data_IF_432017750182
#
_entry.id   IF_432017750182
#
_cell.length_a   1.000
_cell.length_b   1.000
_cell.length_c   1.000
_cell.angle_alpha   90.00
_cell.angle_beta   90.00
_cell.angle_gamma   90.00
#
_symmetry.space_group_name_H-M   'P 1'
#
loop_
_entity.id
_entity.type
_entity.pdbx_description
1 polymer ?
#
# COMPACT_ATOMS: atom_id res chain seq x y z
N UNK A 1 47.47 -38.07 -44.28
CA UNK A 1 46.71 -36.92 -44.07
C UNK A 1 45.42 -36.36 -44.38
N UNK A 2 45.44 -36.21 -45.78
CA UNK A 2 44.24 -35.67 -46.09
C UNK A 2 42.97 -36.87 -45.99
N UNK A 3 43.20 -38.29 -46.07
CA UNK A 3 42.40 -39.24 -46.26
C UNK A 3 41.78 -39.37 -45.08
N UNK A 4 42.22 -38.78 -44.04
CA UNK A 4 41.84 -39.44 -42.39
C UNK A 4 40.77 -37.90 -42.04
N UNK A 5 40.98 -37.25 -42.25
CA UNK A 5 39.69 -35.55 -42.17
C UNK A 5 38.70 -36.08 -42.47
N UNK A 6 38.65 -36.31 -43.81
CA UNK A 6 37.17 -36.78 -44.51
C UNK A 6 36.48 -37.84 -43.91
N UNK A 7 37.55 -38.50 -43.49
CA UNK A 7 36.23 -39.79 -42.53
C UNK A 7 35.98 -39.46 -41.47
N UNK A 8 36.42 -38.58 -40.59
CA UNK A 8 35.97 -38.22 -39.63
C UNK A 8 34.95 -36.95 -39.80
N UNK A 9 34.92 -36.25 -40.45
CA UNK A 9 33.88 -35.32 -40.80
C UNK A 9 32.72 -35.98 -41.49
N UNK A 10 32.71 -37.26 -41.74
CA UNK A 10 31.68 -37.99 -42.11
C UNK A 10 30.95 -38.57 -40.99
N UNK A 11 31.50 -38.97 -39.95
CA UNK A 11 30.93 -39.40 -38.73
C UNK A 11 31.09 -38.23 -37.93
N UNK A 12 31.02 -37.04 -38.09
CA UNK A 12 30.35 -35.71 -37.27
C UNK A 12 29.19 -35.19 -37.36
N UNK A 13 28.74 -35.72 -38.73
CA UNK A 13 27.18 -34.79 -39.60
C UNK A 13 26.49 -36.01 -38.74
N UNK A 14 26.08 -37.14 -38.68
CA UNK A 14 24.88 -37.62 -37.92
C UNK A 14 24.61 -36.74 -36.49
N UNK A 15 25.69 -36.72 -35.87
CA UNK A 15 25.61 -36.35 -34.47
C UNK A 15 25.00 -35.11 -34.18
N UNK A 16 24.77 -34.01 -35.55
CA UNK A 16 24.13 -32.88 -35.59
C UNK A 16 22.71 -33.02 -35.72
N UNK A 17 22.11 -34.35 -35.52
CA UNK A 17 20.39 -34.31 -35.88
C UNK A 17 19.77 -34.98 -34.90
N UNK A 18 20.78 -34.95 -33.56
CA UNK A 18 19.91 -35.60 -32.19
C UNK A 18 19.63 -34.46 -31.12
N UNK A 19 20.04 -33.34 -31.61
CA UNK A 19 19.53 -32.22 -30.86
C UNK A 19 18.54 -31.85 -31.33
N UNK A 20 17.49 -31.75 -30.33
CA UNK A 20 16.19 -30.61 -30.55
C UNK A 20 15.00 -31.68 -30.61
N UNK A 21 14.58 -32.80 -29.62
CA UNK A 21 13.45 -33.05 -29.30
C UNK A 21 12.99 -32.16 -28.87
N UNK A 22 12.02 -31.29 -29.88
CA UNK A 22 10.82 -30.37 -29.12
C UNK A 22 9.96 -30.81 -28.27
N UNK A 23 10.40 -30.61 -26.67
CA UNK A 23 8.73 -31.43 -26.18
C UNK A 23 7.76 -30.37 -26.43
N UNK A 24 7.06 -31.40 -26.69
CA UNK A 24 5.58 -30.69 -27.52
C UNK A 24 4.70 -30.52 -25.91
N UNK A 25 4.78 -30.11 -25.14
CA UNK A 25 3.93 -29.87 -24.16
C UNK A 25 2.31 -29.57 -24.49
N UNK A 26 2.03 -31.37 -24.40
CA UNK A 26 0.40 -30.87 -24.81
C UNK A 26 -0.50 -30.33 -23.38
N UNK A 27 -1.43 -29.39 -23.46
CA UNK A 27 -2.12 -29.25 -22.61
C UNK A 27 -3.05 -30.20 -21.92
N UNK A 28 -3.21 -31.91 -21.96
CA UNK A 28 -3.74 -32.77 -21.82
C UNK A 28 -5.30 -32.66 -22.36
N UNK A 29 -5.94 -33.80 -21.78
CA UNK A 29 -7.15 -34.15 -22.05
C UNK A 29 -8.20 -32.98 -21.33
N UNK A 30 -9.14 -32.52 -22.51
CA UNK A 30 -10.40 -31.23 -21.51
C UNK A 30 -11.19 -32.82 -21.20
N UNK A 31 -11.40 -32.36 -19.53
CA UNK A 31 -12.46 -32.96 -18.99
C UNK A 31 -13.66 -32.90 -19.01
N UNK A 32 -14.61 -33.94 -18.83
CA UNK A 32 -16.39 -33.59 -18.32
C UNK A 32 -16.51 -33.00 -17.40
N UNK A 33 -17.69 -32.19 -17.26
CA UNK A 33 -18.05 -31.92 -16.15
C UNK A 33 -18.38 -33.44 -14.83
N UNK A 34 -18.51 -34.37 -15.37
CA UNK A 34 -18.33 -35.99 -14.18
C UNK A 34 -17.55 -36.52 -14.07
N UNK A 35 -16.28 -35.81 -14.53
CA UNK A 35 -14.81 -36.23 -14.34
C UNK A 35 -14.21 -35.36 -12.64
N UNK A 36 -15.10 -34.29 -13.14
CA UNK A 36 -14.44 -32.95 -12.20
C UNK A 36 -14.91 -32.90 -10.67
N UNK A 37 -13.97 -33.23 -9.88
CA UNK A 37 -14.47 -33.27 -8.19
C UNK A 37 -14.02 -32.42 -7.53
N UNK A 38 -15.20 -31.79 -6.89
CA UNK A 38 -15.11 -30.61 -6.08
C UNK A 38 -16.14 -31.02 -5.03
N UNK A 39 -15.88 -30.04 -3.58
CA UNK A 39 -17.04 -30.00 -2.62
C UNK A 39 -16.86 -28.45 -2.29
N UNK A 40 -17.90 -28.17 -1.59
CA UNK A 40 -18.27 -26.73 -1.26
C UNK A 40 -19.05 -27.34 0.30
N UNK A 41 -18.58 -27.19 1.08
CA UNK A 41 -18.69 -27.29 2.34
C UNK A 41 -19.03 -26.29 3.79
N UNK A 42 -20.21 -26.01 4.44
CA UNK A 42 -19.70 -25.19 5.89
C UNK A 42 -19.15 -26.08 6.87
N UNK A 43 -18.27 -25.21 7.52
CA UNK A 43 -17.91 -25.52 8.92
C UNK A 43 -18.79 -25.47 10.10
N UNK A 44 -19.43 -25.74 10.60
CA UNK A 44 -20.79 -25.48 11.63
C UNK A 44 -19.59 -25.44 12.90
N UNK A 45 -18.38 -26.53 13.29
CA UNK A 45 -17.84 -26.14 14.63
C UNK A 45 -17.05 -24.76 14.50
N UNK A 46 -16.69 -24.50 13.46
CA UNK A 46 -15.86 -23.07 13.54
C UNK A 46 -16.84 -22.02 13.66
N UNK A 47 -17.94 -22.10 13.15
CA UNK A 47 -19.24 -21.45 13.41
C UNK A 47 -20.70 -21.91 13.06
N UNK A 48 -21.70 -21.85 14.09
CA UNK A 48 -22.75 -22.50 14.16
C UNK A 48 -23.52 -21.72 13.02
N UNK A 49 -23.45 -20.44 12.54
CA UNK A 49 -24.19 -20.10 11.67
C UNK A 49 -23.93 -20.14 10.14
N UNK A 50 -22.87 -20.92 10.08
CA UNK A 50 -22.20 -21.91 8.81
C UNK A 50 -21.52 -20.43 8.10
N UNK A 51 -20.87 -19.41 8.32
CA UNK A 51 -20.21 -18.15 7.98
C UNK A 51 -18.78 -18.75 7.54
N UNK A 52 -17.95 -20.01 7.89
CA UNK A 52 -16.89 -20.26 7.51
C UNK A 52 -16.88 -22.03 6.54
N UNK A 53 -16.59 -20.85 5.27
CA UNK A 53 -17.18 -22.53 3.99
C UNK A 53 -15.90 -22.79 3.22
N UNK A 54 -15.65 -23.87 3.37
CA UNK A 54 -14.25 -24.48 2.79
C UNK A 54 -14.86 -25.05 1.42
N UNK A 55 -14.14 -24.98 0.59
CA UNK A 55 -14.08 -24.85 -1.38
C UNK A 55 -12.97 -26.23 -1.21
N UNK A 56 -13.22 -26.81 -2.38
CA UNK A 56 -12.40 -27.77 -2.33
C UNK A 56 -12.32 -28.61 -3.99
N UNK A 57 -10.92 -28.51 -4.71
CA UNK A 57 -11.36 -29.24 -6.09
C UNK A 57 -10.16 -30.14 -5.55
N UNK A 58 -10.65 -31.46 -5.92
CA UNK A 58 -9.87 -32.87 -5.73
C UNK A 58 -9.64 -33.51 -6.90
N UNK A 59 -9.85 -32.53 -8.40
CA UNK A 59 -9.37 -33.54 -9.24
C UNK A 59 -8.03 -33.09 -9.82
N UNK A 60 -7.09 -33.80 -10.12
CA UNK A 60 -5.59 -33.82 -10.28
C UNK A 60 -5.72 -33.17 -11.48
N UNK A 61 -4.65 -32.68 -11.91
CA UNK A 61 -4.25 -32.01 -13.04
C UNK A 61 -4.90 -30.62 -13.92
N UNK A 62 -5.68 -30.04 -12.44
CA UNK A 62 -6.36 -29.06 -13.06
C UNK A 62 -6.11 -27.59 -12.29
N UNK A 63 -6.55 -26.69 -12.83
CA UNK A 63 -7.00 -25.30 -11.69
C UNK A 63 -8.45 -24.73 -11.68
N UNK A 64 -8.28 -24.71 -10.30
CA UNK A 64 -9.53 -24.09 -9.90
C UNK A 64 -10.03 -22.80 -10.30
N UNK A 65 -10.74 -22.28 -10.62
CA UNK A 65 -11.85 -21.19 -10.64
C UNK A 65 -13.14 -20.65 -9.81
N UNK A 66 -12.58 -20.03 -8.73
CA UNK A 66 -14.21 -20.28 -7.67
C UNK A 66 -14.24 -18.26 -7.87
N UNK A 67 -15.55 -18.32 -7.91
CA UNK A 67 -16.59 -16.83 -7.69
C UNK A 67 -17.24 -17.16 -6.47
N UNK A 68 -17.45 -16.75 -5.06
CA UNK A 68 -18.09 -16.80 -4.01
C UNK A 68 -18.88 -15.54 -3.75
N UNK A 69 -19.12 -15.05 -4.59
CA UNK A 69 -19.85 -13.23 -4.94
C UNK A 69 -19.39 -12.60 -4.22
N UNK A 70 -18.48 -12.88 -3.02
CA UNK A 70 -17.65 -11.43 -2.14
C UNK A 70 -16.20 -11.42 -2.96
N UNK A 71 -15.88 -12.45 -3.65
CA UNK A 71 -14.72 -12.71 -4.00
C UNK A 71 -14.22 -13.93 -4.91
N UNK A 72 -13.26 -14.36 -5.31
CA UNK A 72 -12.58 -15.17 -6.19
C UNK A 72 -11.61 -15.98 -5.53
N UNK A 73 -11.58 -17.05 -6.13
CA UNK A 73 -10.14 -18.06 -5.84
C UNK A 73 -9.65 -18.61 -6.61
N UNK A 74 -8.17 -18.95 -6.66
CA UNK A 74 -7.72 -19.92 -7.62
C UNK A 74 -6.93 -21.21 -6.93
N UNK A 75 -7.08 -21.56 -5.52
CA UNK A 75 -6.58 -22.24 -4.66
C UNK A 75 -7.46 -23.62 -4.63
N UNK A 76 -6.96 -24.71 -5.29
CA UNK A 76 -7.21 -26.26 -4.42
C UNK A 76 -8.29 -26.05 -3.57
N UNK A 77 -7.70 -25.92 -2.67
CA UNK A 77 -9.10 -25.70 -1.34
C UNK A 77 -8.62 -24.19 -0.99
N UNK A 78 -9.44 -23.71 -0.57
CA UNK A 78 -9.54 -22.52 0.01
C UNK A 78 -10.51 -22.57 1.44
N UNK A 79 -10.86 -21.45 2.37
CA UNK A 79 -11.68 -21.17 3.67
C UNK A 79 -11.96 -19.97 3.25
N UNK A 80 -13.56 -19.75 2.86
CA UNK A 80 -13.82 -18.54 2.83
C UNK A 80 -14.45 -17.76 3.94
N UNK A 81 -14.86 -16.44 4.42
CA UNK A 81 -15.66 -16.66 5.57
C UNK A 81 -16.79 -15.58 5.64
N UNK A 82 -17.71 -15.49 5.40
CA UNK A 82 -18.89 -14.51 5.14
C UNK A 82 -18.84 -14.33 6.23
N UNK A 83 -18.99 -12.61 6.75
CA UNK A 83 -19.58 -11.86 7.83
C UNK A 83 -21.31 -11.65 8.04
N UNK A 84 -21.27 -12.06 6.76
CA UNK A 84 -22.90 -11.39 7.22
C UNK A 84 -24.26 -12.48 7.11
N UNK A 85 -25.28 -12.30 7.77
CA UNK A 85 -26.27 -13.65 7.22
C UNK A 85 -26.63 -13.47 5.85
N UNK A 86 -27.06 -14.43 4.97
CA UNK A 86 -27.54 -14.36 3.59
C UNK A 86 -27.25 -15.50 3.15
N UNK A 87 -27.94 -15.41 1.80
CA UNK A 87 -27.87 -16.90 0.34
C UNK A 87 -26.46 -16.33 -0.35
N UNK A 88 -25.32 -16.90 -0.41
CA UNK A 88 -24.26 -17.15 -1.21
C UNK A 88 -24.01 -18.00 -2.22
N UNK A 89 -24.16 -17.29 -3.18
CA UNK A 89 -24.09 -18.27 -4.82
C UNK A 89 -22.62 -18.93 -4.89
N UNK A 90 -22.15 -19.58 -4.54
CA UNK A 90 -20.75 -20.36 -4.92
C UNK A 90 -20.85 -21.36 -6.79
N UNK A 91 -19.73 -20.66 -7.60
CA UNK A 91 -19.40 -20.64 -8.80
C UNK A 91 -17.79 -21.31 -8.52
N UNK A 92 -17.81 -22.31 -9.89
CA UNK A 92 -16.61 -22.67 -9.76
C UNK A 92 -16.63 -23.08 -11.67
N UNK A 93 -15.55 -23.12 -11.79
CA UNK A 93 -14.96 -23.85 -12.87
C UNK A 93 -13.17 -24.75 -12.66
N UNK A 94 -12.95 -25.57 -13.38
CA UNK A 94 -11.79 -26.44 -13.68
C UNK A 94 -11.76 -26.16 -15.14
N UNK A 95 -10.41 -25.37 -14.95
CA UNK A 95 -9.28 -25.14 -16.18
C UNK A 95 -8.48 -26.62 -16.24
N UNK A 96 -8.99 -27.37 -17.48
CA UNK A 96 -8.36 -28.58 -17.66
C UNK A 96 -8.36 -28.50 -19.43
N UNK A 97 -7.11 -28.99 -19.81
CA UNK A 97 -6.81 -29.40 -21.33
C UNK A 97 -6.93 -28.27 -22.00
N UNK A 98 -6.62 -26.83 -21.39
CA UNK A 98 -6.68 -25.74 -22.08
C UNK A 98 -7.96 -25.11 -21.75
N UNK A 99 -8.96 -25.51 -21.41
CA UNK A 99 -10.65 -25.25 -21.39
C UNK A 99 -10.94 -24.80 -19.93
N UNK A 100 -11.99 -23.68 -19.90
CA UNK A 100 -12.56 -24.00 -18.63
C UNK A 100 -13.64 -24.46 -18.74
N UNK A 101 -14.34 -25.26 -17.78
CA UNK A 101 -14.96 -26.06 -17.37
C UNK A 101 -16.14 -25.65 -16.40
N UNK A 102 -17.01 -25.03 -16.46
CA UNK A 102 -17.81 -24.48 -15.56
C UNK A 102 -18.99 -25.35 -15.06
N UNK A 103 -19.10 -25.57 -13.43
CA UNK A 103 -19.75 -26.75 -12.69
C UNK A 103 -21.33 -25.94 -12.55
N UNK A 104 -22.40 -26.47 -11.84
CA UNK A 104 -23.56 -25.90 -10.99
C UNK A 104 -23.09 -25.26 -10.30
N UNK A 105 -24.12 -24.23 -9.78
CA UNK A 105 -23.36 -23.33 -8.88
C UNK A 105 -24.19 -23.39 -7.87
N UNK A 106 -23.54 -23.46 -6.35
CA UNK A 106 -23.57 -23.96 -5.19
C UNK A 106 -24.69 -22.85 -4.29
N UNK A 107 -25.80 -23.06 -3.75
CA UNK A 107 -26.11 -21.97 -2.30
C UNK A 107 -25.89 -22.39 -1.61
N UNK A 108 -24.92 -21.40 -0.60
CA UNK A 108 -24.59 -21.37 0.78
C UNK A 108 -25.46 -20.79 1.18
N UNK A 109 -26.28 -20.99 2.96
CA UNK A 109 -26.97 -20.56 3.21
C UNK A 109 -26.40 -19.78 5.03
N UNK A 110 -25.88 -18.81 5.06
CA UNK A 110 -25.12 -18.04 6.26
C UNK A 110 -26.22 -17.47 6.77
N UNK A 111 -26.62 -18.41 8.26
CA UNK A 111 -28.12 -17.89 9.38
C UNK A 111 -27.48 -16.75 10.06
N UNK A 112 -26.85 -16.56 10.66
CA UNK A 112 -25.85 -15.62 11.83
C UNK A 112 -25.10 -14.33 11.43
N UNK A 113 -24.94 -13.32 11.37
CA UNK A 113 -23.64 -12.35 11.01
C UNK A 113 -22.86 -13.27 12.35
N UNK A 114 -21.62 -12.84 11.71
CA UNK A 114 -20.42 -13.07 12.51
C UNK A 114 -19.24 -11.80 11.77
N UNK A 115 -19.52 -10.91 12.50
CA UNK A 115 -18.92 -10.04 12.83
C UNK A 115 -17.47 -9.77 12.81
N UNK A 116 -16.84 -10.55 13.69
CA UNK A 116 -15.62 -10.59 14.13
C UNK A 116 -14.96 -11.00 12.85
N UNK A 117 -15.32 -11.11 11.63
CA UNK A 117 -14.40 -11.66 10.55
C UNK A 117 -14.40 -9.99 9.38
N UNK A 118 -14.94 -8.97 9.87
CA UNK A 118 -15.25 -7.94 9.22
C UNK A 118 -14.57 -6.69 10.74
N UNK A 119 -13.87 -7.48 11.56
CA UNK A 119 -13.63 -6.55 13.28
C UNK A 119 -11.89 -5.84 13.02
N UNK A 120 -11.51 -6.32 11.87
CA UNK A 120 -9.85 -5.70 11.70
C UNK A 120 -9.83 -4.30 11.59
N UNK A 121 -9.16 -3.61 12.34
CA UNK A 121 -8.99 -2.09 11.47
C UNK A 121 -8.92 -1.69 10.23
N UNK A 122 -8.30 -2.63 9.28
CA UNK A 122 -8.17 -2.19 8.11
C UNK A 122 -9.70 -1.97 7.44
N UNK A 123 -10.74 -2.76 8.06
CA UNK A 123 -12.27 -2.86 7.62
C UNK A 123 -12.70 -1.79 7.55
N UNK A 124 -12.12 -1.20 9.36
CA UNK A 124 -12.63 0.40 9.51
C UNK A 124 -12.10 1.56 8.70
N UNK A 125 -10.97 0.99 8.71
CA UNK A 125 -10.07 2.44 7.81
C UNK A 125 -10.99 2.09 6.45
N UNK A 126 -11.20 1.27 5.84
CA UNK A 126 -12.02 1.42 4.26
C UNK A 126 -13.27 2.09 4.33
N UNK A 127 -13.94 1.33 5.50
CA UNK A 127 -15.49 1.66 5.58
C UNK A 127 -16.25 2.53 6.49
N UNK A 128 -15.52 2.87 7.59
CA UNK A 128 -16.02 3.53 8.96
C UNK A 128 -16.26 2.19 10.06
N UNK A 129 -16.20 1.68 9.90
CA UNK A 129 -16.90 0.22 10.39
C UNK A 129 -18.19 -0.43 9.92
N UNK A 130 -18.97 -1.34 10.79
CA UNK A 130 -20.08 -2.06 10.60
C UNK A 130 -20.81 -0.97 10.64
N UNK A 131 -22.23 -1.39 9.56
CA UNK A 131 -23.02 -0.23 9.99
C UNK A 131 -22.71 1.02 8.72
N UNK A 132 -21.42 1.26 8.75
CA UNK A 132 -21.18 2.37 8.18
C UNK A 132 -20.79 2.36 6.38
N UNK A 133 -20.73 3.54 5.61
CA UNK A 133 -20.11 3.32 4.87
C UNK A 133 -18.67 4.39 4.38
N UNK A 134 -17.91 4.57 3.64
CA UNK A 134 -17.23 5.58 3.51
C UNK A 134 -16.93 5.99 1.95
N UNK A 135 -16.91 6.95 1.59
CA UNK A 135 -16.57 7.95 -0.40
C UNK A 135 -15.46 7.82 -0.42
N UNK A 136 -14.59 7.44 -1.39
CA UNK A 136 -13.26 7.51 -1.97
C UNK A 136 -13.26 8.35 -3.56
N UNK A 137 -12.60 8.96 -3.24
CA UNK A 137 -12.07 9.77 -4.66
C UNK A 137 -10.75 9.84 -4.86
N UNK A 138 -10.06 9.81 -6.40
CA UNK A 138 -8.91 9.72 -6.81
C UNK A 138 -8.78 11.29 -6.12
N UNK A 139 -7.06 11.17 -5.96
CA UNK A 139 -6.47 12.34 -5.70
C UNK A 139 -5.98 13.03 -6.83
N UNK A 140 -7.28 13.29 -7.64
CA UNK A 140 -6.78 13.90 -8.96
C UNK A 140 -5.87 15.37 -8.90
N UNK A 141 -5.90 16.37 -7.32
CA UNK A 141 -5.41 17.37 -6.83
C UNK A 141 -4.18 17.42 -6.27
N UNK A 142 -3.37 15.92 -5.92
CA UNK A 142 -2.46 16.20 -5.42
C UNK A 142 -2.96 16.52 -3.96
N UNK A 143 -4.24 16.41 -3.26
CA UNK A 143 -3.86 16.50 -1.54
C UNK A 143 -3.33 16.00 -1.08
N UNK A 144 -3.33 14.63 -0.94
CA UNK A 144 -2.32 14.24 -0.15
C UNK A 144 -1.16 13.66 -0.98
N UNK A 145 -1.04 13.10 -1.40
CA UNK A 145 -0.46 12.44 -2.52
C UNK A 145 0.45 13.27 -3.74
N UNK A 146 1.34 12.83 -4.38
CA UNK A 146 2.12 13.99 -5.60
C UNK A 146 0.83 14.06 -6.54
N UNK A 147 0.22 12.76 -6.76
CA UNK A 147 -1.24 13.22 -7.73
C UNK A 147 -1.91 12.01 -7.45
N UNK A 148 -2.45 11.39 -8.58
CA UNK A 148 -3.73 10.04 -8.59
C UNK A 148 -2.59 8.99 -8.85
N UNK A 149 -1.38 8.86 -9.09
CA UNK A 149 -0.96 7.75 -9.91
C UNK A 149 0.14 7.90 -9.05
N UNK A 150 0.84 6.75 -8.39
CA UNK A 150 2.30 6.27 -8.19
C UNK A 150 2.68 4.93 -9.52
N UNK A 151 3.86 4.61 -9.62
CA UNK A 151 4.11 3.72 -9.83
C UNK A 151 5.45 2.66 -9.31
N UNK A 152 5.27 1.09 -9.54
CA UNK A 152 6.23 0.56 -9.01
C UNK A 152 7.05 -0.56 -10.00
N UNK A 153 8.01 -1.24 -9.49
CA UNK A 153 8.60 -2.31 -10.29
C UNK A 153 7.59 -3.14 -9.89
N UNK A 154 7.90 -4.34 -10.78
CA UNK A 154 7.15 -5.51 -10.45
C UNK A 154 7.71 -6.36 -9.43
N UNK A 155 9.26 -6.58 -9.29
CA UNK A 155 10.03 -6.66 -8.23
C UNK A 155 9.92 -6.42 -6.82
N UNK A 156 8.87 -6.62 -5.82
CA UNK A 156 8.69 -5.31 -5.19
C UNK A 156 8.98 -3.82 -4.92
N UNK A 157 8.84 -3.53 -6.06
CA UNK A 157 9.57 -1.80 -6.00
C UNK A 157 8.58 -1.26 -4.89
N UNK A 158 7.23 -1.40 -4.87
CA UNK A 158 6.14 -0.98 -3.36
C UNK A 158 7.57 -0.93 -2.31
N UNK A 159 7.97 -1.81 -1.56
CA UNK A 159 9.17 -1.91 -0.88
C UNK A 159 9.75 -1.17 -0.54
N UNK A 160 10.56 -0.87 -1.21
CA UNK A 160 11.76 0.10 -1.92
C UNK A 160 10.75 1.84 -1.61
N UNK A 161 9.31 2.29 -1.94
CA UNK A 161 9.02 3.50 -1.73
C UNK A 161 8.35 3.97 -0.40
N UNK A 162 8.88 2.80 0.48
CA UNK A 162 8.15 3.05 1.89
C UNK A 162 6.70 2.57 2.21
N UNK A 163 6.55 2.01 1.40
CA UNK A 163 4.78 1.35 1.41
C UNK A 163 4.99 0.84 2.99
N UNK A 164 3.51 1.05 3.68
CA UNK A 164 3.65 1.27 5.17
C UNK A 164 4.16 0.01 5.63
N UNK A 165 3.29 -1.03 4.93
CA UNK A 165 3.71 -2.65 5.35
C UNK A 165 5.24 -3.34 5.11
N UNK A 166 6.03 -2.11 4.51
CA UNK A 166 7.78 -2.81 4.65
C UNK A 166 8.17 -1.86 5.53
N UNK A 167 7.82 -1.02 6.41
CA UNK A 167 8.81 -0.37 7.51
C UNK A 167 10.13 -1.34 7.55
N UNK A 168 11.60 -0.99 7.19
CA UNK A 168 12.46 -2.11 7.36
C UNK A 168 12.75 -3.33 6.52
N UNK A 169 11.76 -3.80 5.54
CA UNK A 169 11.47 -5.02 4.89
C UNK A 169 12.43 -4.85 3.63
N UNK A 170 13.24 -5.77 4.16
CA UNK A 170 14.45 -6.03 2.53
C UNK A 170 13.74 -6.95 1.46
N UNK A 171 12.86 -6.66 0.43
CA UNK A 171 11.93 -7.51 -0.44
C UNK A 171 12.19 -7.83 -2.04
N UNK A 172 12.46 -6.27 -2.20
CA UNK A 172 12.57 -5.40 -3.36
C UNK A 172 13.87 -6.21 -4.27
N UNK A 173 13.94 -6.26 -5.57
CA UNK A 173 15.50 -7.17 -5.72
C UNK A 173 15.52 -6.62 -7.35
N UNK A 174 16.55 -6.59 -7.90
CA UNK A 174 16.72 -6.74 -9.34
C UNK A 174 16.54 -5.74 -9.87
N UNK A 175 16.79 -5.45 -11.71
CA UNK A 175 16.66 -3.83 -11.91
C UNK A 175 14.85 -3.28 -12.53
N UNK A 176 13.98 -3.95 -11.73
CA UNK A 176 12.49 -3.61 -11.42
C UNK A 176 12.35 -3.14 -9.52
N UNK A 177 13.44 -2.99 -8.83
CA UNK A 177 12.89 -2.33 -7.83
C UNK A 177 13.06 -0.63 -7.88
N UNK A 178 11.89 -0.59 -8.55
CA UNK A 178 12.01 1.11 -8.46
C UNK A 178 10.72 1.28 -7.88
N UNK A 179 10.63 3.33 -7.76
CA UNK A 179 9.37 3.30 -7.32
C UNK A 179 9.43 4.81 -8.10
N UNK A 180 8.26 5.31 -8.50
CA UNK A 180 8.05 6.85 -9.70
C UNK A 180 6.68 7.24 -8.66
N UNK A 181 6.38 8.57 -7.94
CA UNK A 181 5.50 8.87 -7.57
C UNK A 181 5.76 10.11 -8.43
N UNK A 182 4.89 10.48 -9.55
CA UNK A 182 4.82 11.47 -10.54
C UNK A 182 3.67 12.86 -9.93
N UNK A 183 4.34 13.70 -10.11
CA UNK A 183 2.97 14.97 -9.41
C UNK A 183 2.21 15.09 -11.07
N UNK A 184 1.24 15.67 -10.29
CA UNK A 184 -0.09 16.23 -11.17
C UNK A 184 0.31 16.76 -12.53
N UNK A 185 1.40 17.60 -12.57
CA UNK A 185 1.76 18.10 -14.05
C UNK A 185 2.45 16.99 -14.78
N UNK A 186 3.15 16.06 -14.14
CA UNK A 186 3.39 15.26 -15.14
C UNK A 186 2.46 13.90 -15.72
N UNK A 187 1.25 13.64 -14.63
CA UNK A 187 0.06 12.87 -14.84
C UNK A 187 -1.03 13.62 -15.91
N UNK A 188 -1.02 14.86 -16.26
CA UNK A 188 -1.88 15.34 -16.90
C UNK A 188 -1.09 16.02 -18.32
N UNK A 189 -2.06 16.13 -19.18
CA UNK A 189 -2.80 14.98 -19.58
C UNK A 189 -2.19 13.93 -20.59
N UNK A 190 -0.66 13.44 -19.97
CA UNK A 190 -0.13 12.79 -21.22
C UNK A 190 -0.35 11.14 -20.38
N UNK A 191 -0.90 11.39 -18.81
CA UNK A 191 -0.90 9.72 -18.05
C UNK A 191 -2.50 9.36 -18.30
N UNK A 192 -3.24 10.67 -17.71
CA UNK A 192 -4.58 10.88 -17.79
C UNK A 192 -5.27 11.66 -18.24
N UNK A 193 -6.69 11.74 -18.66
CA UNK A 193 -7.38 13.20 -18.71
C UNK A 193 -7.24 13.47 -17.42
N UNK A 194 -7.38 15.24 -17.68
CA UNK A 194 -7.68 15.83 -16.67
C UNK A 194 -9.93 15.83 -16.34
N UNK A 195 -10.36 15.24 -15.47
CA UNK A 195 -11.89 15.35 -14.98
C UNK A 195 -11.85 14.65 -14.07
N UNK A 196 -13.07 14.36 -13.70
CA UNK A 196 -13.99 13.96 -12.57
C UNK A 196 -14.07 12.96 -12.93
N UNK A 197 -13.69 11.76 -12.38
CA UNK A 197 -13.70 10.61 -12.04
C UNK A 197 -14.23 9.85 -11.68
N UNK A 198 -15.13 10.49 -10.34
CA UNK A 198 -16.32 10.58 -9.80
C UNK A 198 -16.22 9.75 -8.60
N UNK A 199 -16.94 8.71 -7.76
CA UNK A 199 -16.84 8.33 -6.23
C UNK A 199 -17.00 7.09 -6.17
N UNK A 200 -15.92 6.24 -5.52
CA UNK A 200 -16.24 4.58 -5.48
C UNK A 200 -16.84 5.14 -4.07
N UNK A 201 -17.55 3.79 -3.37
CA UNK A 201 -17.90 3.90 -1.94
C UNK A 201 -17.95 2.28 -1.52
N UNK A 202 -16.99 2.03 -0.50
CA UNK A 202 -17.25 0.58 0.32
C UNK A 202 -18.03 0.97 1.59
N UNK A 203 -19.05 0.16 1.83
CA UNK A 203 -20.36 -0.17 2.49
C UNK A 203 -19.94 -1.34 3.63
N UNK A 204 -20.16 -0.94 5.16
CA UNK A 204 -20.43 -2.51 5.75
C UNK A 204 -22.15 -2.46 6.12
N UNK A 205 -23.00 -1.96 5.44
CA UNK A 205 -24.04 -2.12 5.75
C UNK A 205 -25.29 -3.36 5.46
N UNK A 206 -25.12 -3.75 6.32
CA UNK A 206 -25.79 -5.41 6.29
C UNK A 206 -24.80 -6.36 5.00
N UNK A 207 -24.00 -5.84 4.54
CA UNK A 207 -23.23 -6.81 3.55
C UNK A 207 -21.93 -5.80 3.03
N UNK A 208 -20.72 -6.71 2.69
CA UNK A 208 -19.75 -6.04 2.03
C UNK A 208 -20.10 -5.54 0.81
N UNK A 209 -20.75 -4.32 0.58
CA UNK A 209 -21.39 -3.67 -0.76
C UNK A 209 -20.13 -2.57 -1.32
N UNK A 210 -20.23 -2.49 -2.74
CA UNK A 210 -19.33 -1.91 -3.01
C UNK A 210 -19.83 -1.07 -4.67
N UNK A 211 -20.10 0.22 -4.91
CA UNK A 211 -20.43 1.13 -5.93
C UNK A 211 -19.95 1.98 -5.73
N UNK A 212 -19.47 2.05 -7.62
CA UNK A 212 -18.66 3.25 -8.52
C UNK A 212 -19.58 4.07 -9.19
N UNK A 213 -19.45 5.36 -9.13
CA UNK A 213 -19.96 5.94 -9.91
C UNK A 213 -18.49 6.92 -10.81
N UNK A 214 -18.78 6.61 -12.08
CA UNK A 214 -17.77 7.11 -12.81
C UNK A 214 -18.48 7.97 -14.43
N UNK A 215 -18.49 9.25 -13.60
CA UNK A 215 -18.42 9.96 -15.01
C UNK A 215 -17.51 10.03 -15.99
N UNK A 216 -16.04 9.60 -16.44
CA UNK A 216 -14.74 9.93 -17.39
C UNK A 216 -15.01 8.37 -17.97
N UNK A 217 -16.09 7.45 -17.26
CA UNK A 217 -16.38 6.32 -18.16
C UNK A 217 -18.08 5.70 -18.47
N UNK A 218 -17.56 6.80 -19.14
CA UNK A 218 -19.62 7.34 -19.69
C UNK A 218 -20.37 7.51 -18.88
N UNK A 219 -20.21 7.94 -17.48
CA UNK A 219 -21.33 8.17 -16.41
C UNK A 219 -21.88 6.89 -16.09
N UNK A 220 -21.09 5.80 -16.12
CA UNK A 220 -21.35 3.88 -15.99
C UNK A 220 -21.94 4.42 -13.99
N UNK A 221 -22.85 3.66 -13.76
CA UNK A 221 -22.79 3.27 -12.54
C UNK A 221 -22.67 1.67 -12.48
N UNK A 222 -21.10 1.48 -11.70
CA UNK A 222 -20.77 0.35 -11.10
C UNK A 222 -21.45 -0.54 -10.00
N UNK A 223 -22.05 -1.64 -9.49
CA UNK A 223 -22.55 -2.42 -8.04
C UNK A 223 -21.89 -3.25 -7.81
N UNK A 224 -21.46 -3.80 -6.82
CA UNK A 224 -21.33 -5.10 -6.76
C UNK A 224 -20.57 -5.43 -5.00
N UNK A 225 -19.78 -6.32 -5.06
CA UNK A 225 -19.15 -6.38 -3.32
C UNK A 225 -18.08 -6.25 -3.37
N UNK A 226 -17.21 -6.51 -2.49
CA UNK A 226 -15.87 -6.48 -2.07
C UNK A 226 -15.14 -7.85 -0.98
N UNK A 227 -13.97 -7.84 -1.14
CA UNK A 227 -13.59 -8.21 0.05
C UNK A 227 -12.06 -8.10 0.50
N UNK A 228 -11.61 -7.46 1.75
CA UNK A 228 -10.95 -7.09 2.11
C UNK A 228 -10.23 -8.43 2.71
N UNK A 229 -9.15 -9.10 2.30
CA UNK A 229 -7.95 -10.06 3.09
C UNK A 229 -7.04 -9.29 3.72
N UNK A 230 -7.36 -8.99 4.98
CA UNK A 230 -5.97 -7.92 5.96
C UNK A 230 -4.83 -8.49 6.06
N UNK A 231 -4.58 -9.95 5.95
CA UNK A 231 -3.75 -10.61 6.31
C UNK A 231 -2.70 -10.81 4.58
N UNK A 232 -3.42 -11.23 3.55
CA UNK A 232 -2.37 -10.75 2.53
C UNK A 232 -2.39 -9.45 1.65
N UNK A 233 -3.22 -8.42 2.16
CA UNK A 233 -3.29 -6.71 1.78
C UNK A 233 -4.01 -7.17 0.41
N UNK A 234 -4.65 -7.82 0.38
CA UNK A 234 -5.67 -7.67 -1.09
C UNK A 234 -7.15 -7.45 -1.06
N UNK A 235 -7.46 -6.56 -1.45
CA UNK A 235 -8.87 -6.18 -2.13
C UNK A 235 -9.60 -6.98 -3.49
N UNK A 236 -10.56 -7.10 -2.55
CA UNK A 236 -10.81 -7.86 -4.14
C UNK A 236 -12.57 -7.27 -4.71
N UNK A 237 -12.89 -6.87 -5.58
CA UNK A 237 -13.75 -6.12 -5.69
C UNK A 237 -14.49 -6.98 -7.19
N UNK A 238 -15.71 -7.54 -7.13
CA UNK A 238 -16.60 -8.32 -7.83
C UNK A 238 -17.82 -7.59 -8.56
N UNK A 239 -18.12 -7.60 -9.64
CA UNK A 239 -19.11 -7.09 -10.69
C UNK A 239 -18.70 -5.39 -10.78
N UNK A 240 -17.73 -5.21 -10.62
CA UNK A 240 -16.99 -3.47 -10.47
C UNK A 240 -15.79 -3.73 -10.43
N UNK A 241 -15.51 -1.98 -10.67
CA UNK A 241 -14.05 -2.10 -10.83
C UNK A 241 -13.64 -0.85 -9.96
N UNK A 242 -12.76 -0.24 -9.33
CA UNK A 242 -12.49 0.93 -8.80
C UNK A 242 -12.71 2.13 -10.19
N UNK A 243 -12.71 3.26 -9.71
CA UNK A 243 -12.13 4.73 -10.18
C UNK A 243 -10.78 4.63 -10.98
N UNK A 244 -10.82 4.62 -12.00
CA UNK A 244 -9.42 4.49 -12.96
C UNK A 244 -9.28 5.27 -13.71
N UNK A 245 -8.03 5.71 -14.52
CA UNK A 245 -7.89 6.25 -15.83
C UNK A 245 -5.90 5.87 -15.98
N UNK A 246 -5.53 5.38 -16.81
CA UNK A 246 -4.78 5.47 -17.37
C UNK A 246 -4.38 5.14 -18.94
N UNK A 247 -3.29 5.82 -19.93
CA UNK A 247 -3.76 6.50 -20.89
C UNK A 247 -2.23 6.60 -21.82
N UNK A 248 -1.82 5.25 -21.91
CA UNK A 248 -0.16 5.18 -22.45
C UNK A 248 -0.73 5.47 -23.80
N UNK A 249 -0.28 5.58 -25.09
CA UNK A 249 -0.15 5.73 -26.59
C UNK A 249 -0.88 4.66 -27.23
N UNK A 250 -0.62 3.36 -26.64
CA UNK A 250 -1.41 2.10 -26.82
C UNK A 250 -1.61 1.51 -25.77
N UNK A 251 -2.84 0.62 -25.50
CA UNK A 251 -3.78 0.22 -24.70
C UNK A 251 -4.15 0.94 -23.20
N UNK A 252 -3.39 1.75 -22.96
CA UNK A 252 -4.21 2.41 -21.59
C UNK A 252 -4.22 1.31 -20.38
N UNK A 253 -5.59 1.25 -20.26
CA UNK A 253 -5.91 0.61 -18.73
C UNK A 253 -6.18 -0.98 -19.85
N UNK A 254 -6.74 -1.26 -20.92
CA UNK A 254 -6.58 -2.43 -21.19
C UNK A 254 -5.75 -3.24 -21.68
N UNK A 255 -4.37 -2.23 -20.85
CA UNK A 255 -2.98 -3.31 -20.37
C UNK A 255 -2.95 -4.17 -19.34
N UNK A 256 -3.96 -4.29 -18.79
CA UNK A 256 -4.24 -4.82 -17.18
C UNK A 256 -5.57 -5.79 -17.44
N UNK A 257 -4.90 -6.92 -17.34
CA UNK A 257 -6.12 -7.77 -17.20
C UNK A 257 -6.95 -8.34 -16.37
N UNK A 258 -6.31 -7.68 -15.26
CA UNK A 258 -7.20 -8.46 -14.26
C UNK A 258 -7.44 -7.06 -12.81
N UNK A 259 -8.80 -6.80 -13.60
CA UNK A 259 -9.50 -5.70 -12.54
C UNK A 259 -10.50 -5.85 -11.00
N UNK A 260 -10.14 -7.08 -11.02
CA UNK A 260 -10.95 -7.62 -9.73
C UNK A 260 -10.09 -7.86 -8.90
N UNK A 261 -9.03 -7.80 -8.43
CA UNK A 261 -8.12 -8.16 -7.47
C UNK A 261 -7.25 -6.49 -7.76
N UNK A 262 -7.18 -6.18 -6.42
CA UNK A 262 -5.86 -5.22 -6.27
C UNK A 262 -5.16 -5.18 -4.63
N UNK A 263 -3.72 -5.13 -4.83
CA UNK A 263 -2.73 -4.94 -3.80
C UNK A 263 -2.84 -3.53 -2.84
N UNK A 264 -3.36 -3.93 -1.98
CA UNK A 264 -3.61 -2.56 -0.90
C UNK A 264 -2.13 -1.91 -0.48
N UNK A 265 -1.58 -1.43 -1.13
CA UNK A 265 -0.35 -1.08 -0.58
C UNK A 265 -0.33 -0.04 0.18
N UNK A 266 -1.45 0.89 1.06
CA UNK A 266 -1.63 1.93 1.98
C UNK A 266 -3.30 2.25 2.42
N UNK A 267 -3.45 1.98 3.68
CA UNK A 267 -4.91 2.25 3.80
C UNK A 267 -4.91 3.17 5.45
N UNK A 268 -5.18 3.93 5.39
CA UNK A 268 -5.73 5.02 6.77
C UNK A 268 -7.04 5.43 6.86
N UNK A 269 -7.62 5.99 7.36
CA UNK A 269 -8.91 6.49 7.81
C UNK A 269 -9.51 7.53 6.63
N UNK A 270 -8.24 8.21 5.78
CA UNK A 270 -8.10 9.41 5.04
C UNK A 270 -7.83 9.03 3.58
N UNK A 271 -6.69 8.26 3.50
CA UNK A 271 -5.70 7.73 2.18
C UNK A 271 -5.89 6.16 2.12
N UNK A 272 -5.99 5.69 0.78
CA UNK A 272 -5.69 4.11 0.32
C UNK A 272 -5.05 4.42 -1.33
N UNK A 273 -4.28 3.80 -1.26
CA UNK A 273 -3.60 3.09 -2.67
C UNK A 273 -3.73 1.58 -3.35
N UNK A 274 -4.60 1.92 -4.16
CA UNK A 274 -4.78 0.14 -4.51
C UNK A 274 -4.03 0.33 -5.91
N UNK A 275 -2.93 -1.04 -6.44
CA UNK A 275 -2.28 -1.49 -6.93
C UNK A 275 -2.80 -2.48 -7.92
N UNK A 276 -2.54 -2.30 -9.04
CA UNK A 276 -2.97 -2.63 -10.12
C UNK A 276 -1.13 -3.97 -11.15
N UNK A 277 -1.19 -4.84 -11.75
CA UNK A 277 -0.49 -5.07 -12.34
C UNK A 277 -0.70 -4.50 -14.11
N UNK A 278 0.30 -4.32 -14.29
CA UNK A 278 0.37 -4.02 -16.18
C UNK A 278 1.32 -5.39 -16.03
N UNK A 279 0.45 -5.92 -17.46
CA UNK A 279 0.68 -7.79 -17.29
C UNK A 279 1.75 -7.82 -18.80
N UNK A 280 2.10 -7.01 -19.63
CA UNK A 280 3.11 -6.70 -20.34
C UNK A 280 3.43 -5.25 -20.56
N UNK A 281 4.12 -5.38 -21.77
CA UNK A 281 5.09 -4.22 -22.13
C UNK A 281 4.06 -3.42 -23.26
N UNK A 282 3.84 -1.92 -22.91
CA UNK A 282 2.75 -1.33 -23.67
C UNK A 282 3.59 0.01 -24.08
N UNK A 283 3.93 0.18 -25.08
CA UNK A 283 4.22 1.67 -25.70
C UNK A 283 5.83 1.76 -25.43
N UNK A 284 6.34 0.07 -25.11
CA UNK A 284 7.90 0.67 -25.00
C UNK A 284 8.06 0.43 -23.52
N UNK A 285 7.38 0.70 -22.75
CA UNK A 285 7.13 0.38 -21.25
C UNK A 285 6.70 -0.94 -20.68
N UNK A 286 7.67 -1.23 -19.64
CA UNK A 286 7.72 -2.54 -19.13
C UNK A 286 6.49 -3.00 -18.19
N UNK A 287 6.31 -4.53 -18.03
CA UNK A 287 5.55 -4.49 -16.51
C UNK A 287 5.55 -3.55 -15.29
N UNK A 288 4.73 -3.29 -15.00
CA UNK A 288 4.92 -2.33 -13.42
C UNK A 288 3.64 -2.32 -12.95
N UNK A 289 3.44 -1.72 -11.23
CA UNK A 289 2.60 -1.98 -10.47
C UNK A 289 2.22 -0.19 -10.85
N UNK A 290 1.01 -0.23 -11.29
CA UNK A 290 -0.06 0.75 -11.20
C UNK A 290 -0.60 0.62 -9.82
N UNK A 291 -0.42 2.03 -9.25
CA UNK A 291 -1.05 2.49 -8.05
C UNK A 291 -1.97 3.64 -7.96
N UNK A 292 -3.14 3.39 -8.16
CA UNK A 292 -4.40 4.24 -7.71
C UNK A 292 -4.33 5.04 -6.53
N UNK A 293 -4.17 6.47 -6.27
CA UNK A 293 -4.11 7.03 -5.00
C UNK A 293 -5.83 7.79 -4.78
N UNK A 294 -6.10 7.60 -3.67
CA UNK A 294 -7.26 7.81 -3.21
C UNK A 294 -7.24 8.57 -2.10
N UNK A 295 -8.12 9.65 -1.92
CA UNK A 295 -8.46 10.25 -0.63
C UNK A 295 -9.80 10.02 -0.31
N UNK A 296 -10.18 10.13 1.14
CA UNK A 296 -11.67 9.80 1.24
C UNK A 296 -12.32 11.30 1.01
N UNK A 297 -13.88 11.57 0.39
CA UNK A 297 -14.49 12.60 -0.15
C UNK A 297 -14.70 13.83 0.80
N UNK A 298 -14.91 13.55 1.80
CA UNK A 298 -14.34 14.20 3.48
C UNK A 298 -13.29 15.18 3.48
N UNK A 299 -12.59 14.52 3.36
CA UNK A 299 -11.09 14.65 3.55
C UNK A 299 -10.84 16.15 2.48
N UNK A 300 -10.90 15.33 1.79
CA UNK A 300 -10.97 16.14 0.13
C UNK A 300 -11.72 17.95 0.04
N UNK A 301 -12.80 17.34 0.75
CA UNK A 301 -14.30 18.98 0.94
C UNK A 301 -13.49 19.57 2.32
N UNK A 302 -12.71 18.90 2.76
CA UNK A 302 -11.92 19.50 4.19
C UNK A 302 -10.86 20.29 4.06
N UNK A 303 -10.48 20.06 2.86
CA UNK A 303 -8.90 20.16 2.36
C UNK A 303 -8.98 21.81 2.04
N UNK A 304 -7.81 22.43 2.88
CA UNK A 304 -7.64 23.76 2.11
C UNK A 304 -5.99 23.95 1.74
N UNK A 305 -5.69 24.58 0.39
CA UNK A 305 -5.06 24.25 0.05
C UNK A 305 -3.88 25.44 0.57
N UNK A 306 -2.86 25.63 0.77
CA UNK A 306 -2.10 26.11 1.56
C UNK A 306 -2.21 28.01 0.59
N UNK A 307 -2.31 28.28 1.88
CA UNK A 307 -1.95 29.92 1.52
C UNK A 307 -0.35 30.47 0.56
N UNK A 308 -0.66 30.69 -0.79
CA UNK A 308 0.62 30.82 -1.63
C UNK A 308 1.29 32.32 -1.16
N UNK A 309 1.91 31.97 0.02
CA UNK A 309 3.31 32.76 0.26
C UNK A 309 4.46 31.63 0.66
N UNK A 310 5.81 31.91 1.01
CA UNK A 310 7.00 30.55 0.81
C UNK A 310 6.27 30.50 2.04
N UNK A 311 5.20 29.03 2.57
CA UNK A 311 5.33 28.12 3.63
C UNK A 311 6.68 27.75 3.87
N UNK A 312 7.23 28.58 5.12
CA UNK A 312 8.69 27.87 5.48
C UNK A 312 7.97 26.71 6.32
N UNK A 313 7.03 26.48 6.51
CA UNK A 313 6.54 25.21 7.63
C UNK A 313 6.60 25.74 9.26
N UNK A 314 6.61 26.43 9.56
CA UNK A 314 7.00 26.50 10.99
C UNK A 314 5.23 27.25 11.70
N UNK A 315 5.55 26.84 12.86
CA UNK A 315 4.42 26.77 13.49
C UNK A 315 3.54 25.96 13.60
N UNK A 316 3.22 24.49 12.34
CA UNK A 316 2.70 23.75 11.71
C UNK A 316 0.67 24.06 12.22
N UNK A 317 0.14 23.81 11.59
CA UNK A 317 -1.26 23.82 12.29
C UNK A 317 -1.84 22.63 11.91
N UNK A 318 -2.51 21.73 12.48
CA UNK A 318 -3.49 20.81 12.31
C UNK A 318 -4.38 20.72 12.35
N UNK A 319 -5.31 19.59 11.66
CA UNK A 319 -6.98 19.35 11.91
C UNK A 319 -6.65 18.15 12.82
N UNK A 320 -7.62 17.62 13.13
CA UNK A 320 -8.02 16.79 14.17
C UNK A 320 -7.78 15.76 13.41
N UNK A 321 -7.16 15.18 14.16
CA UNK A 321 -6.52 13.33 13.59
C UNK A 321 -5.37 14.01 12.68
N UNK A 322 -4.90 15.08 11.59
CA UNK A 322 -3.93 15.23 10.80
C UNK A 322 -2.65 14.68 11.17
N UNK A 323 -2.45 15.89 12.82
CA UNK A 323 -0.85 15.31 13.34
C UNK A 323 -0.75 13.79 13.55
N UNK A 324 -1.68 12.90 14.05
CA UNK A 324 -1.76 11.55 14.02
C UNK A 324 -1.19 10.96 12.45
N UNK A 325 -2.31 11.27 11.64
CA UNK A 325 -1.96 10.86 10.35
C UNK A 325 -0.84 10.79 9.35
N UNK A 326 -0.28 12.00 9.90
CA UNK A 326 1.11 12.82 9.41
C UNK A 326 2.27 12.11 10.07
N UNK A 327 2.06 11.82 11.12
CA UNK A 327 3.70 11.23 12.49
C UNK A 327 3.51 9.68 11.95
N UNK A 328 1.96 8.59 12.07
CA UNK A 328 2.06 7.24 12.26
C UNK A 328 1.44 7.17 10.61
N UNK A 329 1.51 7.58 9.65
CA UNK A 329 0.50 6.81 8.30
C UNK A 329 -0.57 6.07 8.32
N UNK A 330 -0.42 5.30 7.50
CA UNK A 330 -1.33 4.25 7.74
C UNK A 330 -1.34 3.37 8.87
N UNK A 331 -2.32 2.50 8.88
CA UNK A 331 -2.18 1.30 10.06
C UNK A 331 -1.03 0.92 10.43
N UNK A 332 -0.11 0.47 9.81
CA UNK A 332 1.14 -0.34 9.67
C UNK A 332 2.29 0.40 10.08
N UNK A 333 2.11 2.20 10.16
CA UNK A 333 2.94 2.75 10.85
C UNK A 333 3.77 3.52 9.86
N UNK A 334 4.64 4.75 9.84
CA UNK A 334 5.60 5.73 9.13
C UNK A 334 6.50 5.36 9.76
N UNK A 335 7.97 5.35 9.10
CA UNK A 335 9.38 5.19 9.50
C UNK A 335 9.66 6.77 9.49
N UNK A 336 10.66 7.08 10.32
CA UNK A 336 11.20 8.57 10.39
C UNK A 336 12.51 8.10 10.32
N UNK A 337 13.23 8.60 9.52
CA UNK A 337 15.09 8.40 9.90
C UNK A 337 15.59 9.75 9.71
N UNK A 338 16.54 10.40 11.32
CA UNK A 338 16.99 11.37 10.95
C UNK A 338 17.97 11.68 10.00
N UNK A 339 17.71 13.10 9.54
CA UNK A 339 18.24 13.56 8.41
C UNK A 339 19.55 13.41 8.41
N UNK A 340 20.45 12.22 8.20
CA UNK A 340 22.02 12.35 7.81
C UNK A 340 22.50 12.91 6.89
N UNK A 341 21.90 12.76 5.37
CA UNK A 341 22.17 13.40 4.40
C UNK A 341 22.46 14.93 4.10
N UNK A 342 21.24 15.38 4.86
CA UNK A 342 20.98 16.66 4.99
C UNK A 342 21.33 17.60 6.21
N UNK A 343 20.56 17.99 7.03
CA UNK A 343 20.57 18.70 8.08
C UNK A 343 20.07 18.20 9.59
N UNK A 344 20.70 17.68 10.09
CA UNK A 344 20.34 16.42 11.23
C UNK A 344 19.13 17.19 12.51
N UNK A 345 19.77 18.63 12.65
CA UNK A 345 19.51 19.46 13.35
C UNK A 345 19.27 21.12 13.04
N UNK A 346 18.45 21.36 13.97
CA UNK A 346 18.46 22.86 13.83
C UNK A 346 17.68 23.58 15.24
N UNK A 347 18.10 25.06 14.82
CA UNK A 347 17.20 25.79 15.78
C UNK A 347 16.12 26.51 15.40
N UNK A 348 14.99 26.59 15.99
CA UNK A 348 13.87 26.77 15.28
C UNK A 348 13.45 27.82 16.16
N UNK A 349 13.28 29.26 16.06
CA UNK A 349 12.11 30.21 17.30
C UNK A 349 11.66 30.85 16.62
N UNK A 350 10.45 31.55 16.85
CA UNK A 350 9.41 32.43 16.54
C UNK A 350 9.36 32.52 14.98
N UNK A 351 8.45 31.11 14.79
CA UNK A 351 8.49 31.09 13.51
C UNK A 351 9.51 31.09 12.52
N UNK A 352 10.91 31.03 12.93
CA UNK A 352 11.94 30.39 11.88
C UNK A 352 12.89 29.92 12.39
N UNK A 353 13.91 29.14 11.37
CA UNK A 353 14.72 28.74 11.73
C UNK A 353 16.36 29.72 11.40
N UNK A 354 17.16 29.00 12.20
CA UNK A 354 18.34 29.80 11.80
C UNK A 354 19.19 29.42 10.83
N UNK A 355 18.99 27.47 10.33
CA UNK A 355 19.46 26.98 9.09
C UNK A 355 18.64 27.54 8.08
N UNK A 356 18.84 28.20 6.84
CA UNK A 356 18.29 28.16 5.65
C UNK A 356 18.95 26.89 5.02
N UNK A 357 19.91 26.38 4.85
CA UNK A 357 20.04 25.10 3.83
C UNK A 357 21.04 24.39 4.43
N UNK A 358 20.90 23.63 3.75
CA UNK A 358 21.91 22.44 4.39
C UNK A 358 23.12 22.70 4.72
N UNK A 359 24.06 23.12 4.08
CA UNK A 359 25.62 23.61 4.62
C UNK A 359 25.71 24.67 5.56
N UNK A 360 24.16 25.81 6.44
CA UNK A 360 24.37 26.23 7.54
C UNK A 360 24.58 25.34 8.82
N UNK A 361 23.46 24.51 8.76
CA UNK A 361 23.59 23.61 9.70
C UNK A 361 25.52 22.76 9.73
N UNK A 362 25.71 22.15 8.47
CA UNK A 362 26.76 21.38 8.80
C UNK A 362 28.09 22.40 9.33
N UNK A 363 28.30 23.70 9.11
CA UNK A 363 29.60 24.61 9.28
C UNK A 363 29.51 25.13 11.21
N UNK A 364 28.45 24.14 11.80
CA UNK A 364 28.99 24.57 13.40
C UNK A 364 29.38 23.65 13.69
N UNK A 365 30.98 23.45 14.06
CA UNK A 365 31.38 22.53 14.67
C UNK A 365 31.11 21.22 15.23
N UNK A 366 30.07 21.58 16.10
CA UNK A 366 29.50 20.75 17.19
C UNK A 366 28.67 19.85 16.48
N UNK A 367 27.93 20.56 15.30
CA UNK A 367 27.40 19.20 14.93
C UNK A 367 27.59 17.74 14.26
N UNK A 368 28.76 17.95 14.52
CA UNK A 368 30.18 16.23 13.85
C UNK A 368 29.62 15.69 15.04
N UNK A 369 29.07 15.84 15.88
CA UNK A 369 28.80 14.82 16.70
C UNK A 369 27.49 14.21 16.60
N UNK A 370 26.63 14.85 15.37
CA UNK A 370 25.26 13.84 15.42
C UNK A 370 25.24 13.28 14.14
N UNK A 371 26.43 13.16 13.47
CA UNK A 371 26.40 12.91 12.18
C UNK A 371 26.58 11.40 12.32
N UNK A 372 27.59 10.88 13.25
CA UNK A 372 27.28 9.30 13.25
C UNK A 372 26.27 8.49 13.89
N UNK A 373 25.30 9.45 14.65
CA UNK A 373 23.98 9.17 15.45
C UNK A 373 23.23 9.09 13.97
N UNK A 374 23.19 10.33 13.25
CA UNK A 374 22.13 10.13 12.10
C UNK A 374 22.28 8.84 11.04
N UNK A 375 23.76 8.74 10.96
CA UNK A 375 23.44 7.98 10.25
C UNK A 375 22.43 6.30 10.34
N UNK A 376 22.38 6.15 11.26
CA UNK A 376 21.59 4.74 11.95
C UNK A 376 20.71 5.02 12.90
N UNK A 377 20.20 6.15 13.03
CA UNK A 377 18.95 6.68 13.75
C UNK A 377 17.46 7.13 13.22
N UNK A 378 16.59 6.07 13.60
CA UNK A 378 15.36 5.93 12.65
C UNK A 378 14.25 5.71 13.95
N UNK A 379 12.77 6.33 13.68
CA UNK A 379 11.50 6.02 14.45
C UNK A 379 10.69 5.55 13.85
N UNK A 380 9.91 4.44 13.85
CA UNK A 380 8.93 3.82 13.33
C UNK A 380 7.69 4.26 14.87
N UNK A 381 6.34 5.63 14.10
CA UNK A 381 4.92 5.53 15.07
C UNK A 381 4.19 4.06 14.03
N UNK A 382 3.71 3.73 14.54
CA UNK A 382 2.48 2.20 14.46
C UNK A 382 0.85 3.15 15.36
N UNK A 383 0.06 2.38 15.19
CA UNK A 383 -1.56 3.14 15.52
C UNK A 383 -2.08 2.00 15.22
N UNK A 384 -1.49 0.63 14.98
CA UNK A 384 -2.22 -0.72 14.71
C UNK A 384 -1.91 -1.45 16.04
N UNK A 385 -3.24 -1.59 17.07
CA UNK A 385 -3.10 -2.26 18.49
C UNK A 385 -3.10 -1.28 19.13
N UNK A 386 -3.21 -0.02 19.32
CA UNK A 386 -2.90 1.16 19.96
C UNK A 386 -1.41 1.93 19.44
N UNK A 387 -1.51 2.82 20.16
CA UNK A 387 0.00 4.26 19.71
C UNK A 387 1.15 3.17 20.20
N UNK A 388 1.97 2.90 19.34
CA UNK A 388 3.17 2.09 19.52
C UNK A 388 4.41 3.07 18.61
N UNK A 389 5.49 2.79 19.19
CA UNK A 389 6.65 3.12 18.58
C UNK A 389 7.83 1.74 18.52
N UNK A 390 8.60 1.69 17.59
CA UNK A 390 9.89 1.39 17.78
C UNK A 390 11.20 1.82 17.06
N UNK A 391 11.88 2.33 18.53
CA UNK A 391 13.45 3.46 17.98
C UNK A 391 14.43 2.79 17.62
N UNK A 392 15.32 2.73 16.91
CA UNK A 392 16.85 2.16 16.08
C UNK A 392 17.48 3.38 16.95
N UNK A 393 18.28 3.59 17.73
CA UNK A 393 19.70 4.18 17.17
C UNK A 393 20.45 3.70 17.37
N UNK A 394 21.69 3.80 16.46
CA UNK A 394 23.22 2.75 16.55
C UNK A 394 22.93 1.90 17.03
N UNK A 395 21.74 0.62 16.03
CA UNK A 395 21.54 -0.48 16.51
C UNK A 395 21.27 -0.96 17.55
N UNK A 396 20.67 -0.27 18.45
CA UNK A 396 19.94 -0.52 19.82
C UNK A 396 18.41 -0.02 19.73
N UNK A 397 17.70 -0.84 19.38
CA UNK A 397 16.55 -0.90 19.19
C UNK A 397 15.55 -1.43 20.68
N UNK A 398 14.70 0.28 20.43
CA UNK A 398 13.69 0.43 21.94
C UNK A 398 12.32 0.17 21.32
N UNK A 399 11.44 -0.21 22.28
CA UNK A 399 9.71 -0.15 21.59
C UNK A 399 9.11 0.59 22.91
N UNK A 400 8.23 0.95 22.64
CA UNK A 400 7.05 1.56 23.90
C UNK A 400 5.53 2.40 23.34
N UNK A 401 5.12 2.85 23.95
CA UNK A 401 4.13 3.72 23.59
C UNK A 401 4.19 4.92 23.42
N UNK A 402 2.57 5.77 22.53
CA UNK A 402 2.83 6.94 22.62
C UNK A 402 2.01 7.89 22.70
N UNK A 403 2.20 9.20 23.22
CA UNK A 403 0.84 10.16 23.10
C UNK A 403 1.12 11.23 22.56
N UNK A 404 -0.22 11.64 21.62
CA UNK A 404 -0.07 13.32 20.83
C UNK A 404 -1.39 14.16 21.84
N UNK A 405 -0.91 14.94 21.89
CA UNK A 405 -1.54 16.47 21.84
C UNK A 405 -1.68 16.86 21.15
N UNK A 406 -2.90 17.12 20.35
CA UNK A 406 -3.10 17.63 18.68
C UNK A 406 -2.95 19.03 19.19
N UNK A 407 -3.46 19.74 20.46
CA UNK A 407 -4.01 21.27 20.69
C UNK A 407 -2.47 21.79 20.83
N UNK A 408 -1.34 21.02 21.04
CA UNK A 408 -0.25 21.66 21.55
C UNK A 408 1.15 21.36 20.43
N UNK A 409 0.88 20.51 19.81
CA UNK A 409 1.72 19.80 18.41
C UNK A 409 2.69 18.93 19.22
N UNK A 410 2.21 18.37 20.36
CA UNK A 410 3.21 17.75 21.38
C UNK A 410 3.12 16.14 20.63
N UNK A 411 3.90 15.10 21.21
CA UNK A 411 4.49 13.70 21.07
C UNK A 411 5.23 13.31 22.54
N UNK A 412 4.59 12.61 22.91
CA UNK A 412 5.61 11.78 24.39
C UNK A 412 5.68 10.60 24.12
N UNK A 413 6.78 9.85 24.43
CA UNK A 413 7.39 8.66 24.21
C UNK A 413 7.16 8.27 25.62
N UNK A 414 6.67 7.06 26.03
CA UNK A 414 6.41 6.41 26.75
C UNK A 414 7.97 5.53 27.24
N UNK A 415 8.69 5.83 28.35
CA UNK A 415 9.94 5.08 28.72
C UNK A 415 11.48 5.47 28.42
N UNK A 416 11.14 6.65 27.30
CA UNK A 416 12.50 6.84 25.94
C UNK A 416 12.46 7.97 25.67
N UNK A 417 13.50 8.69 25.37
CA UNK A 417 13.94 9.79 24.89
C UNK A 417 13.71 9.88 23.58
N UNK A 418 13.48 10.74 22.50
CA UNK A 418 13.49 10.38 21.02
C UNK A 418 14.66 9.91 20.48
N UNK A 419 15.76 10.83 21.12
CA UNK A 419 17.13 10.71 20.99
C UNK A 419 17.77 11.08 21.82
N UNK A 420 19.11 10.32 21.91
CA UNK A 420 20.38 10.50 22.70
C UNK A 420 21.67 10.73 22.05
N UNK A 421 22.56 11.51 22.68
CA UNK A 421 23.93 11.62 22.82
C UNK A 421 24.64 11.85 23.69
N UNK A 422 24.93 10.61 24.42
CA UNK A 422 25.44 11.11 25.76
C UNK A 422 26.90 11.88 25.81
N UNK A 423 27.34 12.06 24.66
CA UNK A 423 29.11 12.79 24.36
C UNK A 423 28.31 14.48 24.02
N UNK A 424 27.11 14.43 23.89
CA UNK A 424 26.46 15.50 24.12
C UNK A 424 25.49 16.71 24.79
N UNK A 425 26.03 17.56 25.28
CA UNK A 425 24.87 18.64 26.09
C UNK A 425 23.40 18.85 25.83
N UNK A 426 23.30 18.16 24.32
CA UNK A 426 22.50 18.59 23.61
C UNK A 426 21.23 17.80 23.26
N UNK A 427 21.68 16.53 24.67
CA UNK A 427 20.49 15.61 24.83
C UNK A 427 19.71 16.35 25.37
N UNK A 428 18.14 15.64 24.73
CA UNK A 428 16.65 15.73 25.19
C UNK A 428 16.80 15.36 26.90
N UNK A 429 16.41 16.23 27.41
CA UNK A 429 16.00 15.97 28.45
C UNK A 429 14.75 15.46 29.23
N UNK A 430 14.18 15.31 27.80
CA UNK A 430 12.69 15.17 28.15
C UNK A 430 11.97 13.91 26.84
N UNK A 431 10.86 12.99 27.41
CA UNK A 431 10.11 12.19 26.61
C UNK A 431 9.61 12.87 25.60
N UNK A 432 8.81 14.26 26.24
CA UNK A 432 8.31 14.93 25.07
C UNK A 432 9.19 16.11 24.16
N UNK A 433 8.31 15.86 22.91
CA UNK A 433 8.83 16.69 22.04
C UNK A 433 7.81 17.50 21.35
N UNK A 434 7.71 18.71 20.27
CA UNK A 434 6.90 19.41 19.56
C UNK A 434 7.31 19.22 18.30
N UNK A 435 6.28 18.83 17.47
CA UNK A 435 6.24 19.47 16.13
C UNK A 435 6.47 20.79 15.90
N UNK A 436 7.44 21.60 15.74
CA UNK A 436 7.84 22.81 15.18
C UNK A 436 8.20 23.56 13.76
N UNK A 437 8.01 22.61 13.08
CA UNK A 437 8.37 22.69 11.54
C UNK A 437 7.72 21.55 11.28
N UNK A 438 6.89 21.77 10.18
CA UNK A 438 6.31 20.76 8.84
C UNK A 438 5.73 21.37 7.69
N UNK A 439 5.29 20.46 7.05
CA UNK A 439 4.74 20.42 5.64
C UNK A 439 3.68 19.64 5.48
N UNK A 440 2.66 19.24 6.01
CA UNK A 440 2.06 18.05 6.11
C UNK A 440 1.65 17.87 4.91
N UNK A 441 1.57 18.71 3.28
CA UNK A 441 1.16 18.05 2.18
C UNK A 441 2.43 18.02 1.27
N UNK A 442 3.35 18.11 2.16
CA UNK A 442 4.66 17.24 1.54
C UNK A 442 5.82 16.85 2.37
N UNK A 443 4.92 16.23 3.39
CA UNK A 443 5.97 15.35 4.47
C UNK A 443 7.12 14.70 3.74
N UNK A 444 6.66 13.64 2.62
CA UNK A 444 7.64 12.49 1.54
C UNK A 444 8.59 13.49 1.37
N UNK A 445 8.60 14.86 1.03
CA UNK A 445 10.17 15.39 0.41
C UNK A 445 10.60 16.38 0.94
N UNK A 446 10.32 16.81 2.11
CA UNK A 446 10.45 17.82 3.30
C UNK A 446 10.71 17.07 4.41
N UNK A 447 10.34 15.84 5.11
CA UNK A 447 10.68 15.81 6.61
C UNK A 447 9.83 16.48 7.54
N UNK A 448 10.03 16.37 8.71
CA UNK A 448 9.72 17.21 10.20
C UNK A 448 10.46 17.05 10.90
N UNK A 449 10.55 18.65 11.89
CA UNK A 449 10.91 18.55 13.08
C UNK A 449 10.67 18.56 14.03
N UNK A 450 11.27 18.16 14.78
CA UNK A 450 10.89 17.70 16.65
C UNK A 450 11.51 18.41 17.33
N UNK A 451 11.21 19.41 18.31
CA UNK A 451 11.99 20.42 19.03
C UNK A 451 11.82 19.78 19.82
N UNK A 452 13.12 19.78 20.75
CA UNK A 452 13.14 18.66 21.85
C UNK A 452 13.61 19.27 22.94
N UNK A 453 14.13 20.60 22.77
CA UNK A 453 14.51 21.55 24.17
C UNK A 453 14.10 22.58 23.82
N UNK A 454 13.50 23.38 24.48
CA UNK A 454 12.72 25.06 24.29
C UNK A 454 13.69 25.80 25.49
N UNK A 455 14.40 26.58 24.80
CA UNK A 455 14.98 28.11 25.56
C UNK A 455 14.22 28.84 25.51
N UNK A 456 14.01 29.79 27.25
CA UNK A 456 12.71 30.40 26.88
C UNK A 456 13.19 31.92 26.93
N UNK A 457 14.69 31.88 26.95
CA UNK A 457 15.73 33.22 27.05
C UNK A 457 15.29 33.87 25.63
N UNK A 458 16.04 32.77 24.77
CA UNK A 458 15.94 33.27 23.32
C UNK A 458 14.78 32.90 22.62
N UNK A 459 13.69 32.30 23.18
CA UNK A 459 12.35 31.83 22.68
C UNK A 459 13.09 31.14 21.02
N UNK A 460 13.34 29.74 21.42
CA UNK A 460 13.75 28.88 20.85
C UNK A 460 14.01 27.37 20.71
N UNK A 461 13.60 26.35 19.55
CA UNK A 461 13.85 24.89 19.94
C UNK A 461 14.72 24.75 19.46
N UNK A 462 15.29 23.62 20.06
CA UNK A 462 17.08 22.64 19.41
C UNK A 462 15.72 21.71 19.00
N UNK A 463 16.35 21.06 17.43
CA UNK A 463 15.21 20.32 16.99
C UNK A 463 16.14 19.39 16.16
N UNK A 464 15.29 18.27 16.19
CA UNK A 464 15.98 17.10 14.99
C UNK A 464 14.80 17.23 13.97
N UNK A 465 15.67 17.20 12.32
CA UNK A 465 15.07 17.00 11.45
C UNK A 465 14.68 15.45 11.17
N UNK A 466 13.86 15.00 10.88
CA UNK A 466 13.62 13.23 10.17
C UNK A 466 12.80 13.71 9.13
N UNK A 467 13.34 12.27 8.07
CA UNK A 467 12.68 12.41 6.64
C UNK A 467 12.22 10.70 6.47
N UNK A 468 11.29 10.56 5.51
CA UNK A 468 10.74 9.17 5.48
C UNK A 468 12.14 8.33 4.54
#
# INVERSE_FOLDING_TARGET
MKRHLKILAMFMLPLLFVACKKDEHTLGTVLSKSEIKYTVSQDLQADAGGNTVILRNTTPGTLSMWDFGTGTSTRMVDTVKFAFAGDYVIKFAAVTGGQVVPMDSIVVKVTKDNLNYVNDPLWTALTGGVGQEKEWILDTQGIYFAGPLSFFGVNNGWLKGGGVWSAGATGCYGADCWTWGPGTSDIYPSMMAQGDYGVMTFSLKGTAAFKAVKPMENNVTQTGTYYLNTGSKMLSVNNATILRGYKPTKNGISGISNWSSYKVISLDENTLQLGVIRDHDVDGEGPAMIVYNFVTKQFAANYKPPVTGPDEGFDPTFKTGELLNMLAGTASGRLWKLDAAGNPIDWIGKGKGWTKTNADTRDWGWNKSWDDIASDSWVLFNRVGGFKYTRNQHGVITNGTFSINEATNEVTLDGNLLIQNSGSSLTPAKNTFKIVKAFPGKVETKGIWFGVDYNADKDEWFAFHYIL
#
